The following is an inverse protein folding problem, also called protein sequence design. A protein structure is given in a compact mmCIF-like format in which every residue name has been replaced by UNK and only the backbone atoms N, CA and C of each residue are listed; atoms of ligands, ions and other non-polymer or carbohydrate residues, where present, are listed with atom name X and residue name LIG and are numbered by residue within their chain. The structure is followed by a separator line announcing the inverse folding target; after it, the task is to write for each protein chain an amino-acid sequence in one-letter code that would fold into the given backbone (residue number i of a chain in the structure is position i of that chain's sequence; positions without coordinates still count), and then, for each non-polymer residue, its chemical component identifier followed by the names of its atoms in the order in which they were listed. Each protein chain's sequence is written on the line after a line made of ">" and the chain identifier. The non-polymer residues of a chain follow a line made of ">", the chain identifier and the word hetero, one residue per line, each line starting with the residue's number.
data_IF_849842463340
#
_entry.id   IF_849842463340
#
_cell.length_a   1.000
_cell.length_b   1.000
_cell.length_c   1.000
_cell.angle_alpha   90.00
_cell.angle_beta   90.00
_cell.angle_gamma   90.00
#
_symmetry.space_group_name_H-M   'P 1'
#
loop_
_entity.id
_entity.type
_entity.pdbx_description
1 polymer ?
#
# COMPACT_ATOMS: atom_id res chain seq x y z
N UNK A 1 17.84 -10.16 -4.54
CA UNK A 1 16.89 -10.70 -4.22
C UNK A 1 15.76 -10.10 -5.08
N UNK A 2 15.08 -10.51 -6.02
CA UNK A 2 14.13 -9.93 -6.14
C UNK A 2 12.51 -9.57 -5.32
N UNK A 3 12.11 -8.45 -5.32
CA UNK A 3 10.74 -8.41 -4.39
C UNK A 3 9.72 -7.76 -4.90
N UNK A 4 8.35 -8.21 -4.79
CA UNK A 4 7.81 -7.39 -5.26
C UNK A 4 6.97 -6.90 -4.43
N UNK A 5 6.46 -5.98 -4.51
CA UNK A 5 5.82 -4.63 -3.48
C UNK A 5 4.40 -5.36 -3.89
N UNK A 6 3.27 -5.73 -2.99
CA UNK A 6 1.86 -5.87 -2.95
C UNK A 6 0.94 -4.82 -2.46
N UNK A 7 -0.18 -4.23 -3.42
CA UNK A 7 -0.93 -3.35 -2.24
C UNK A 7 -2.38 -4.41 -2.42
N UNK A 8 -2.85 -4.40 -1.00
CA UNK A 8 -3.97 -4.78 -0.32
C UNK A 8 -4.98 -3.91 -0.31
N UNK A 9 -6.04 -3.73 -0.80
CA UNK A 9 -6.88 -2.45 -0.81
C UNK A 9 -8.29 -3.17 -0.08
N UNK A 10 -7.86 -3.00 1.26
CA UNK A 10 -9.48 -3.55 2.03
C UNK A 10 -10.36 -2.01 2.18
N UNK A 11 -11.31 -2.54 2.78
CA UNK A 11 -12.37 -1.94 3.14
C UNK A 11 -12.32 -0.92 4.16
N UNK A 12 -11.49 -1.21 5.26
CA UNK A 12 -10.79 -0.43 6.67
C UNK A 12 -9.84 0.09 6.53
N UNK A 13 -8.63 -0.83 5.50
CA UNK A 13 -7.23 -0.70 5.68
C UNK A 13 -6.86 -0.36 4.08
N UNK A 14 -5.55 0.07 3.98
CA UNK A 14 -4.41 -0.16 3.07
C UNK A 14 -3.57 -0.61 3.37
N UNK A 15 -2.89 -1.94 2.50
CA UNK A 15 -1.43 -2.36 3.48
C UNK A 15 -0.63 -1.72 1.77
N UNK A 16 0.48 -2.39 2.36
CA UNK A 16 1.45 -2.87 0.98
C UNK A 16 2.59 -3.63 2.17
N UNK A 17 2.94 -4.64 1.54
CA UNK A 17 3.93 -5.75 1.87
C UNK A 17 5.23 -5.66 0.35
N UNK A 18 6.07 -5.88 1.15
CA UNK A 18 7.15 -6.37 0.53
C UNK A 18 7.13 -8.06 0.80
N UNK A 19 7.18 -8.24 -0.58
CA UNK A 19 7.56 -10.04 -0.64
C UNK A 19 8.44 -10.43 -1.36
N UNK A 20 8.90 -12.03 -0.88
CA UNK A 20 10.06 -12.26 -1.32
C UNK A 20 9.98 -13.42 -2.26
N UNK A 21 10.60 -14.02 -2.67
CA UNK A 21 10.55 -14.72 -4.06
C UNK A 21 9.78 -15.95 -3.89
N UNK A 22 9.73 -16.64 -2.31
CA UNK A 22 9.11 -17.48 -2.12
C UNK A 22 7.52 -17.57 -1.46
N UNK A 23 7.02 -15.71 -1.80
CA UNK A 23 5.76 -15.80 -1.17
C UNK A 23 5.70 -15.19 0.00
N UNK A 24 6.74 -15.12 0.70
CA UNK A 24 6.52 -14.79 2.16
C UNK A 24 7.00 -13.17 2.45
N UNK A 25 5.77 -12.56 3.35
CA UNK A 25 5.92 -10.93 3.37
C UNK A 25 7.55 -10.85 4.19
N UNK A 26 8.17 -9.74 3.76
CA UNK A 26 9.42 -9.42 4.53
C UNK A 26 9.27 -8.46 5.33
N UNK A 27 8.29 -7.44 4.89
CA UNK A 27 7.48 -5.98 5.52
C UNK A 27 6.39 -5.95 4.99
N UNK A 28 5.54 -5.29 5.94
CA UNK A 28 4.46 -4.26 6.06
C UNK A 28 4.43 -3.42 6.40
N UNK A 29 3.62 -2.58 5.49
CA UNK A 29 3.32 -0.93 6.04
C UNK A 29 1.21 -1.21 6.08
N UNK A 30 1.06 -0.48 6.64
CA UNK A 30 -1.01 -0.01 6.56
C UNK A 30 -1.10 1.54 6.89
N UNK A 31 -1.92 1.49 6.27
CA UNK A 31 -3.01 2.56 6.95
C UNK A 31 -4.31 2.83 6.78
N UNK A 32 -5.31 3.62 7.69
CA UNK A 32 -6.72 3.62 7.33
C UNK A 32 -6.98 4.04 5.81
N UNK A 33 -8.12 3.07 5.30
CA UNK A 33 -8.65 3.36 4.26
C UNK A 33 -10.08 4.07 4.58
N UNK A 34 -9.67 5.50 4.74
CA UNK A 34 -10.69 6.29 5.34
C UNK A 34 -11.90 6.56 4.51
N UNK A 35 -12.76 6.50 4.81
CA UNK A 35 -13.94 7.27 4.76
C UNK A 35 -14.40 8.39 4.70
N UNK A 36 -14.57 9.41 3.69
CA UNK A 36 -14.92 11.22 3.91
C UNK A 36 -16.36 10.94 3.84
N UNK A 37 -16.87 11.69 4.38
CA UNK A 37 -18.58 12.45 4.39
C UNK A 37 -18.37 12.94 2.61
N UNK A 38 -19.62 12.90 2.34
CA UNK A 38 -19.49 14.02 0.63
C UNK A 38 -21.27 13.48 0.49
N UNK A 39 -21.79 14.56 -0.24
CA UNK A 39 -23.08 14.17 -0.95
C UNK A 39 -22.76 13.69 -2.36
N UNK A 40 -23.93 13.00 -2.43
CA UNK A 40 -24.79 12.16 -2.12
C UNK A 40 -24.43 10.96 -0.99
N UNK A 41 -23.50 10.26 -0.59
CA UNK A 41 -22.68 8.97 -0.17
C UNK A 41 -21.20 9.21 0.35
N UNK A 42 -20.60 8.85 1.23
CA UNK A 42 -19.45 8.66 1.59
C UNK A 42 -18.40 8.20 0.48
N UNK A 43 -17.56 8.36 0.33
CA UNK A 43 -16.36 8.28 -0.54
C UNK A 43 -14.97 7.91 0.00
N UNK A 44 -13.79 6.79 0.11
CA UNK A 44 -12.94 6.84 0.33
C UNK A 44 -12.09 8.21 -0.08
N UNK A 45 -11.09 8.66 0.80
CA UNK A 45 -9.91 9.53 0.94
C UNK A 45 -9.07 9.00 -0.20
N UNK A 46 -9.27 9.14 -2.19
CA UNK A 46 -8.23 8.39 -2.62
C UNK A 46 -7.01 9.50 -2.91
N UNK A 47 -7.17 10.60 -2.23
CA UNK A 47 -5.52 11.76 -1.94
C UNK A 47 -4.81 11.18 -1.10
N UNK A 48 -5.51 11.08 -0.18
CA UNK A 48 -4.64 10.63 0.63
C UNK A 48 -3.89 9.33 0.87
N UNK A 49 -5.17 8.17 0.08
CA UNK A 49 -4.35 7.15 -0.17
C UNK A 49 -3.35 6.93 -1.09
N UNK A 50 -3.71 7.80 -2.16
CA UNK A 50 -2.34 7.97 -3.34
C UNK A 50 -1.21 8.59 -2.62
N UNK A 51 -1.19 10.00 -1.56
CA UNK A 51 -0.20 10.16 -1.04
C UNK A 51 0.48 8.89 0.02
N UNK A 52 -0.07 8.48 0.73
CA UNK A 52 0.32 7.41 1.35
C UNK A 52 0.96 6.44 0.78
N UNK A 53 0.52 5.46 -0.06
CA UNK A 53 1.13 4.78 -1.30
C UNK A 53 2.53 5.32 -1.86
N UNK A 54 2.58 6.81 -2.58
CA UNK A 54 3.71 6.69 -3.27
C UNK A 54 5.00 6.57 -1.94
N UNK A 55 4.39 7.47 -0.85
CA UNK A 55 5.44 7.01 0.49
C UNK A 55 6.02 6.02 0.70
N UNK A 56 4.84 5.42 0.88
CA UNK A 56 5.42 3.95 1.32
C UNK A 56 6.41 3.08 0.39
N UNK A 57 5.47 2.97 -0.98
CA UNK A 57 6.49 2.68 -1.88
C UNK A 57 7.73 3.43 -1.98
N UNK A 58 8.26 4.44 -2.04
CA UNK A 58 10.12 4.94 -1.73
C UNK A 58 10.07 4.50 -0.41
N UNK A 59 9.76 3.95 0.83
CA UNK A 59 10.04 4.29 1.52
C UNK A 59 10.87 2.46 1.87
N UNK A 60 9.71 1.89 1.01
CA UNK A 60 10.01 0.45 1.02
C UNK A 60 11.04 -0.02 -0.15
N UNK A 61 11.17 0.87 -0.94
CA UNK A 61 12.21 0.54 -2.16
C UNK A 61 13.57 1.37 -1.65
N UNK A 62 13.58 2.12 -0.44
CA UNK A 62 14.63 2.37 0.02
C UNK A 62 15.68 0.99 0.54
N UNK A 63 14.65 0.43 1.16
CA UNK A 63 15.46 -1.19 2.11
C UNK A 63 15.06 -2.72 1.37
N UNK A 64 14.67 -2.46 0.23
CA UNK A 64 13.94 -3.29 -0.75
C UNK A 64 14.59 -3.32 -1.99
N UNK A 65 14.92 -4.27 -2.48
CA UNK A 65 15.02 -4.02 -4.55
C UNK A 65 13.65 -4.43 -5.17
N UNK A 66 12.91 -3.74 -5.33
CA UNK A 66 11.31 -3.68 -6.24
C UNK A 66 11.46 -3.87 -7.14
N UNK A 67 11.24 -4.72 -7.85
CA UNK A 67 11.32 -4.89 -9.23
C UNK A 67 9.82 -4.91 -9.95
N UNK A 68 8.65 -5.06 -9.15
CA UNK A 68 7.35 -5.77 -9.44
C UNK A 68 6.52 -4.45 -8.47
N UNK A 69 5.48 -4.45 -8.69
CA UNK A 69 4.24 -4.24 -8.06
C UNK A 69 3.09 -4.65 -8.65
N UNK A 70 2.09 -5.36 -7.07
CA UNK A 70 0.97 -5.99 -7.87
C UNK A 70 -0.31 -5.60 -7.03
#
# INVERSE_FOLDING_TARGET
>A
MTVTAVLDIGKTNVKLYAVGPDGVPLETLSTPNASLDGPPWRHHDLAGIEAWLLAALTDLASRHDIDAIE
#
